data_IF_618009978358
#
_entry.id   IF_618009978358
#
_cell.length_a   1.000
_cell.length_b   1.000
_cell.length_c   1.000
_cell.angle_alpha   90.00
_cell.angle_beta   90.00
_cell.angle_gamma   90.00
#
_symmetry.space_group_name_H-M   'P 1'
#
loop_
_entity.id
_entity.type
_entity.pdbx_description
1 polymer ?
#
# COMPACT_ATOMS: atom_id res chain seq x y z
N UNK A 1 14.39 10.22 15.54
CA UNK A 1 13.80 9.15 14.39
C UNK A 1 13.93 9.24 13.23
N UNK A 2 14.26 7.59 11.98
CA UNK A 2 14.11 7.70 10.77
C UNK A 2 13.02 8.19 9.92
N UNK A 3 12.37 9.20 9.11
CA UNK A 3 11.13 8.87 8.39
C UNK A 3 11.10 8.23 7.19
N UNK A 4 10.13 7.63 7.56
CA UNK A 4 9.77 6.41 6.43
C UNK A 4 8.16 6.58 6.07
N UNK A 5 8.79 6.86 4.52
CA UNK A 5 6.93 7.04 3.53
C UNK A 5 6.77 5.73 3.10
N UNK A 6 5.51 5.24 3.49
CA UNK A 6 5.28 4.18 3.04
C UNK A 6 3.83 4.17 1.76
N UNK A 7 3.59 3.61 0.89
CA UNK A 7 2.73 3.57 -0.52
C UNK A 7 1.99 2.50 -0.20
N UNK A 8 1.12 2.30 0.08
CA UNK A 8 -0.04 1.14 -0.37
C UNK A 8 -1.39 1.70 -1.29
N UNK A 9 -2.13 0.44 -1.84
CA UNK A 9 -2.84 0.70 -2.93
C UNK A 9 -3.68 -0.14 -1.90
N UNK A 10 -5.03 0.29 -1.91
CA UNK A 10 -6.16 -0.17 -1.85
C UNK A 10 -7.29 -0.54 -3.21
N UNK A 11 -7.40 -2.19 -3.50
CA UNK A 11 -7.62 -2.37 -4.58
C UNK A 11 -8.90 -3.40 -4.04
N UNK A 12 -10.13 -3.25 -5.18
CA UNK A 12 -11.19 -4.12 -5.46
C UNK A 12 -11.38 -5.65 -6.40
N UNK A 13 -11.92 -6.61 -5.73
CA UNK A 13 -12.27 -7.04 -6.73
C UNK A 13 -12.98 -6.56 -8.24
N UNK A 14 -13.66 -7.59 -9.28
CA UNK A 14 -14.17 -6.77 -10.72
C UNK A 14 -15.64 -6.73 -10.27
N UNK A 15 -16.37 -7.25 -8.50
CA UNK A 15 -17.40 -7.17 -8.41
C UNK A 15 -17.51 -5.90 -7.56
N UNK A 16 -16.47 -5.29 -7.32
CA UNK A 16 -16.18 -4.33 -5.78
C UNK A 16 -16.63 -4.91 -4.50
N UNK A 17 -16.66 -6.12 -4.02
CA UNK A 17 -17.23 -6.90 -2.94
C UNK A 17 -15.69 -7.39 -2.00
N UNK A 18 -14.69 -7.40 -2.59
CA UNK A 18 -13.76 -7.78 -1.32
C UNK A 18 -12.34 -6.81 -1.96
N UNK A 19 -11.50 -6.68 -1.21
CA UNK A 19 -10.32 -5.93 -0.59
C UNK A 19 -9.12 -6.82 -0.89
N UNK A 20 -8.39 -6.90 -1.27
CA UNK A 20 -6.97 -7.52 -1.30
C UNK A 20 -5.99 -7.25 -0.22
N UNK A 21 -5.85 -8.24 0.37
CA UNK A 21 -4.87 -8.05 1.60
C UNK A 21 -3.63 -9.13 1.58
N UNK A 22 -2.36 -8.57 1.98
CA UNK A 22 -1.72 -9.47 1.85
C UNK A 22 -0.90 -10.02 3.23
N UNK A 23 -0.75 -11.08 3.40
CA UNK A 23 -0.23 -11.73 4.93
C UNK A 23 1.14 -11.64 5.10
N UNK A 24 1.58 -10.43 5.40
CA UNK A 24 3.45 -10.20 5.93
C UNK A 24 3.81 -11.35 6.84
N UNK A 25 5.01 -11.61 6.60
CA UNK A 25 5.91 -12.18 7.54
C UNK A 25 6.77 -11.39 8.24
N UNK A 26 7.05 -12.22 9.50
CA UNK A 26 7.18 -11.10 10.43
C UNK A 26 8.08 -11.93 11.35
N UNK A 27 9.34 -11.31 12.37
CA UNK A 27 10.18 -12.22 13.42
C UNK A 27 9.12 -12.83 14.58
N UNK A 28 7.96 -11.80 14.52
CA UNK A 28 6.88 -12.31 15.19
C UNK A 28 5.35 -12.91 14.85
N UNK A 29 4.40 -13.02 15.09
CA UNK A 29 3.06 -13.60 14.12
C UNK A 29 2.87 -12.69 12.98
N UNK A 30 2.56 -13.51 11.50
CA UNK A 30 2.17 -12.91 10.70
C UNK A 30 1.54 -11.76 10.72
N UNK A 31 1.18 -10.93 9.75
CA UNK A 31 0.39 -9.82 10.05
C UNK A 31 -0.40 -9.62 8.56
N UNK A 32 -1.81 -8.96 8.71
CA UNK A 32 -2.04 -8.88 7.39
C UNK A 32 -2.00 -6.87 7.06
N UNK A 33 -1.92 -7.07 5.66
CA UNK A 33 -1.91 -5.18 5.20
C UNK A 33 -2.38 -4.97 3.81
N UNK A 34 -2.73 -3.85 3.52
CA UNK A 34 -3.12 -3.50 2.30
C UNK A 34 -1.52 -3.81 1.30
N UNK A 35 -1.54 -3.96 0.10
CA UNK A 35 -0.26 -4.16 -0.50
C UNK A 35 0.74 -2.77 -0.78
N UNK A 36 1.50 -3.00 -0.43
CA UNK A 36 2.47 -1.91 -0.24
C UNK A 36 3.96 -1.92 0.28
N UNK A 37 4.85 -0.83 0.61
CA UNK A 37 5.89 -1.19 1.69
C UNK A 37 6.61 0.78 1.24
N UNK A 38 7.63 0.12 1.70
CA UNK A 38 8.42 1.61 1.81
C UNK A 38 8.74 1.65 0.43
N UNK A 39 8.61 3.58 0.60
CA UNK A 39 8.98 4.14 -0.44
C UNK A 39 10.74 4.42 -0.52
N UNK A 40 11.32 3.64 -2.04
CA UNK A 40 12.79 4.08 -1.99
C UNK A 40 13.20 5.45 -2.19
N UNK A 41 14.39 5.18 -2.24
CA UNK A 41 15.16 6.45 -2.23
C UNK A 41 15.39 7.13 -4.07
N UNK A 42 14.60 7.98 -4.39
CA UNK A 42 14.11 8.39 -6.12
C UNK A 42 13.26 7.96 -6.65
N UNK A 43 11.70 7.22 -5.97
CA UNK A 43 10.82 6.80 -6.30
C UNK A 43 9.88 7.72 -6.00
N UNK A 44 8.90 7.97 -7.00
CA UNK A 44 7.49 8.75 -6.41
C UNK A 44 6.94 8.06 -5.86
N UNK A 45 5.77 8.31 -5.14
CA UNK A 45 4.84 7.71 -3.74
C UNK A 45 4.35 7.01 -5.01
N UNK A 46 3.58 7.45 -6.02
CA UNK A 46 3.06 6.24 -7.15
C UNK A 46 3.81 5.62 -7.74
N UNK A 47 4.99 5.68 -8.00
CA UNK A 47 6.52 4.44 -8.51
C UNK A 47 6.20 3.18 -7.43
N UNK A 48 6.37 3.90 -6.24
CA UNK A 48 6.68 2.58 -4.81
C UNK A 48 6.01 1.97 -5.13
N UNK A 49 4.48 2.45 -5.07
CA UNK A 49 2.98 1.71 -4.77
C UNK A 49 2.70 0.91 -5.83
N UNK A 50 3.41 1.16 -7.03
CA UNK A 50 2.93 0.13 -8.02
C UNK A 50 3.93 -0.88 -8.35
N UNK A 51 5.52 -0.45 -8.07
CA UNK A 51 6.05 -1.68 -7.75
C UNK A 51 6.06 -2.57 -6.42
N UNK A 52 5.63 -2.11 -6.02
CA UNK A 52 5.42 -2.87 -4.22
C UNK A 52 4.33 -4.08 -4.53
N UNK A 53 3.19 -3.45 -5.47
CA UNK A 53 2.12 -4.61 -5.21
C UNK A 53 2.46 -5.30 -6.64
N UNK A 54 3.05 -5.05 -7.26
CA UNK A 54 3.69 -6.06 -8.47
C UNK A 54 4.73 -7.14 -7.58
N UNK A 55 5.62 -6.58 -6.67
CA UNK A 55 6.60 -7.71 -6.10
C UNK A 55 5.31 -8.36 -5.43
N UNK A 56 4.10 -8.00 -4.27
CA UNK A 56 3.99 -8.83 -3.52
C UNK A 56 2.90 -9.58 -3.78
N UNK A 57 2.44 -9.41 -4.91
CA UNK A 57 0.96 -10.07 -5.70
C UNK A 57 0.85 -10.20 -6.89
N UNK A 58 1.90 -10.01 -7.45
CA UNK A 58 2.35 -10.22 -9.00
C UNK A 58 1.22 -9.64 -10.28
N UNK A 59 0.44 -8.58 -9.35
CA UNK A 59 -0.67 -7.85 -10.48
C UNK A 59 -0.07 -6.38 -10.40
N UNK A 60 -0.67 -6.14 -11.94
CA UNK A 60 -0.41 -4.77 -12.53
C UNK A 60 -1.26 -3.66 -12.09
N UNK A 61 -1.17 -1.98 -11.88
CA UNK A 61 -2.33 -1.64 -10.81
C UNK A 61 -1.80 -0.12 -11.85
N UNK A 62 -2.73 0.82 -11.59
CA UNK A 62 -3.11 2.23 -11.85
C UNK A 62 -3.48 2.52 -10.73
N UNK A 63 -3.07 3.74 -10.53
CA UNK A 63 -3.55 4.67 -9.75
C UNK A 63 -4.35 5.87 -9.45
N UNK A 64 -5.09 6.17 -9.46
CA UNK A 64 -6.34 6.91 -8.90
C UNK A 64 -6.75 7.98 -7.84
N UNK A 65 -5.56 8.24 -7.33
CA UNK A 65 -5.78 9.34 -6.35
C UNK A 65 -5.16 8.43 -4.97
N UNK A 66 -5.16 9.51 -3.73
CA UNK A 66 -5.13 8.64 -2.63
C UNK A 66 -6.25 9.04 -1.86
N UNK A 67 -6.75 7.69 -0.90
CA UNK A 67 -7.95 7.14 -0.10
C UNK A 67 -7.55 8.16 1.58
N UNK A 68 -6.43 7.26 1.65
CA UNK A 68 -6.10 8.18 3.30
C UNK A 68 -4.39 8.31 3.20
N UNK A 69 -4.09 9.17 4.47
CA UNK A 69 -3.06 9.63 4.92
C UNK A 69 -3.36 9.34 6.55
N UNK A 70 -2.08 7.82 7.19
CA UNK A 70 -2.04 7.99 8.21
C UNK A 70 -0.75 8.06 8.58
N UNK A 71 -0.38 7.85 10.07
CA UNK A 71 0.99 8.43 10.91
C UNK A 71 1.22 7.55 12.13
N UNK A 72 2.26 6.67 11.98
CA UNK A 72 2.75 5.98 13.46
C UNK A 72 4.11 5.92 13.35
N UNK A 73 4.51 6.41 15.18
CA UNK A 73 5.52 5.71 15.84
C UNK A 73 5.93 4.95 15.83
N UNK A 74 6.80 4.04 15.48
CA UNK A 74 7.57 2.42 15.61
C UNK A 74 8.63 2.87 16.73
N UNK A 75 8.54 3.06 17.96
CA UNK A 75 9.90 3.75 18.56
C UNK A 75 11.18 2.70 18.61
N UNK A 76 10.61 1.23 18.61
CA UNK A 76 11.32 -0.16 18.69
C UNK A 76 12.44 -0.14 17.47
N UNK A 77 11.65 0.25 16.32
CA UNK A 77 12.42 0.00 15.13
C UNK A 77 12.82 1.54 14.98
N UNK A 78 12.82 2.83 15.46
CA UNK A 78 13.00 4.06 15.55
C UNK A 78 12.82 4.95 14.12
N UNK A 79 11.50 4.22 13.96
CA UNK A 79 10.59 5.32 12.64
C UNK A 79 9.67 6.17 13.00
N UNK A 80 9.32 7.17 12.28
CA UNK A 80 8.37 7.85 12.17
C UNK A 80 7.81 7.97 10.75
N UNK A 81 6.72 6.78 10.35
CA UNK A 81 5.91 6.47 9.03
C UNK A 81 5.17 7.04 8.92
N UNK A 82 4.69 7.60 7.63
CA UNK A 82 3.76 8.34 6.78
C UNK A 82 2.88 7.23 6.00
N UNK A 83 2.06 7.00 6.42
CA UNK A 83 1.29 6.09 5.32
C UNK A 83 0.77 6.94 4.20
N UNK A 84 1.13 6.57 2.74
CA UNK A 84 -0.45 7.03 1.92
C UNK A 84 -1.23 5.75 0.95
N UNK A 85 -2.27 5.72 1.54
CA UNK A 85 -3.07 4.80 0.67
C UNK A 85 -3.58 5.11 -0.27
N UNK A 86 -3.32 4.60 -1.37
CA UNK A 86 -3.85 5.16 -2.96
C UNK A 86 -4.61 4.13 -3.42
N UNK A 87 -6.30 4.97 -3.81
CA UNK A 87 -6.89 4.31 -4.52
C UNK A 87 -6.38 3.98 -5.81
N UNK A 88 -6.52 2.54 -5.83
CA UNK A 88 -5.93 2.17 -7.64
C UNK A 88 -6.94 0.80 -8.22
N UNK A 89 -6.29 0.28 -9.55
CA UNK A 89 -7.51 -0.40 -10.09
C UNK A 89 -6.44 -1.63 -11.05
N UNK A 90 -6.72 -2.64 -10.54
CA UNK A 90 -6.38 -3.60 -10.96
C UNK A 90 -6.40 -3.59 -12.75
N UNK A 91 -4.80 -3.58 -13.57
CA UNK A 91 -5.20 -3.57 -14.98
C UNK A 91 -4.25 -4.73 -15.81
N UNK A 92 -4.05 -5.35 -15.06
CA UNK A 92 -3.17 -6.54 -15.49
C UNK A 92 -2.59 -7.45 -14.18
N UNK A 93 -1.84 -8.76 -15.07
CA UNK A 93 -1.00 -9.64 -14.08
C UNK A 93 -2.15 -10.81 -13.50
N UNK A 94 -1.86 -11.75 -12.94
CA UNK A 94 -1.85 -12.59 -12.10
C UNK A 94 -1.43 -12.50 -10.54
N UNK A 95 -1.84 -12.85 -9.27
CA UNK A 95 -1.48 -13.28 -7.90
C UNK A 95 -0.76 -14.35 -8.27
N UNK A 96 -0.06 -13.74 -7.89
CA UNK A 96 1.43 -14.83 -7.63
C UNK A 96 2.31 -14.82 -6.47
N UNK A 97 2.60 -15.72 -5.89
CA UNK A 97 3.52 -15.12 -4.71
C UNK A 97 5.25 -14.90 -4.94
N UNK A 98 5.44 -14.41 -5.47
CA UNK A 98 7.26 -14.39 -5.97
C UNK A 98 8.33 -14.12 -4.35
N UNK A 99 7.64 -13.61 -3.81
CA UNK A 99 8.82 -13.50 -2.60
C UNK A 99 8.11 -13.80 -1.17
N UNK A 100 8.12 -15.80 -1.22
CA UNK A 100 7.37 -16.43 -0.29
C UNK A 100 8.31 -15.93 1.19
N UNK A 101 9.66 -15.66 1.50
CA UNK A 101 9.81 -15.13 2.45
C UNK A 101 9.95 -13.64 3.16
N UNK A 102 9.20 -13.12 2.52
CA UNK A 102 8.31 -12.20 2.66
C UNK A 102 6.81 -11.50 3.14
N UNK A 103 5.69 -12.78 2.15
CA UNK A 103 4.87 -12.83 1.42
C UNK A 103 4.06 -14.23 2.02
N UNK A 104 3.40 -14.19 3.25
CA UNK A 104 2.97 -15.56 3.12
C UNK A 104 1.85 -16.06 2.28
N UNK A 105 1.10 -15.05 2.22
CA UNK A 105 0.07 -15.39 1.76
C UNK A 105 -0.81 -14.44 0.88
N UNK A 106 -1.91 -14.46 -0.29
CA UNK A 106 -2.88 -12.56 -1.18
C UNK A 106 -3.76 -13.07 -0.77
N UNK A 107 -4.83 -12.80 -0.79
CA UNK A 107 -6.31 -12.49 0.05
C UNK A 107 -7.27 -11.74 0.05
N UNK A 108 -8.29 -12.21 -0.61
CA UNK A 108 -9.32 -11.41 -0.65
C UNK A 108 -10.12 -11.18 0.35
N UNK A 109 -10.51 -10.17 1.19
CA UNK A 109 -11.23 -9.88 2.69
C UNK A 109 -12.57 -9.09 1.86
N UNK A 110 -13.68 -9.18 2.76
CA UNK A 110 -14.77 -8.27 3.08
C UNK A 110 -14.35 -7.46 3.88
N UNK A 111 -14.89 -6.01 3.06
CA UNK A 111 -14.22 -4.81 3.43
C UNK A 111 -14.60 -4.85 4.95
N UNK A 112 -15.75 -5.09 5.61
CA UNK A 112 -15.84 -5.17 7.32
C UNK A 112 -14.73 -5.68 7.77
N UNK A 113 -14.31 -7.13 7.45
CA UNK A 113 -12.76 -7.47 8.12
C UNK A 113 -11.86 -7.12 7.55
N UNK A 114 -11.44 -6.21 6.76
CA UNK A 114 -10.62 -5.70 6.08
C UNK A 114 -10.03 -4.44 6.89
N UNK A 115 -11.18 -4.16 7.22
CA UNK A 115 -10.73 -2.96 7.62
C UNK A 115 -10.22 -3.10 9.41
N UNK A 116 -10.30 -4.60 9.80
CA UNK A 116 -9.75 -4.60 10.93
C UNK A 116 -8.44 -4.44 11.45
N UNK A 117 -7.59 -4.27 9.69
CA UNK A 117 -6.09 -4.28 9.77
C UNK A 117 -5.51 -3.06 8.66
N UNK A 118 -6.66 -2.37 8.57
CA UNK A 118 -5.87 -0.96 7.81
C UNK A 118 -5.97 -0.02 8.71
N UNK A 119 -6.23 0.18 10.05
CA UNK A 119 -6.21 0.98 11.15
C UNK A 119 -7.11 2.10 10.92
N UNK A 120 -8.01 2.25 10.36
CA UNK A 120 -9.37 3.05 10.84
C UNK A 120 -9.65 3.35 11.75
N UNK A 121 -9.82 4.85 12.62
CA UNK A 121 -10.23 5.02 13.99
C UNK A 121 -12.10 5.17 13.47
N UNK A 122 -12.20 4.68 14.64
CA UNK A 122 -13.78 4.43 15.06
C UNK A 122 -14.67 5.51 13.86
N UNK A 123 -14.22 6.34 14.06
CA UNK A 123 -14.81 8.21 13.00
C UNK A 123 -14.78 7.52 12.07
N UNK A 124 -14.05 7.08 11.10
CA UNK A 124 -13.57 6.55 10.07
C UNK A 124 -14.33 5.06 9.08
N UNK A 125 -14.71 4.25 10.21
CA UNK A 125 -15.72 2.83 9.81
C UNK A 125 -15.95 2.96 8.33
N UNK A 126 -16.00 1.88 7.61
CA UNK A 126 -17.01 2.17 6.74
C UNK A 126 -16.36 2.98 5.14
N UNK A 127 -15.08 4.02 6.06
CA UNK A 127 -14.75 4.58 4.82
C UNK A 127 -14.46 3.87 3.29
N UNK A 128 -13.85 2.57 3.48
CA UNK A 128 -13.57 2.13 2.09
C UNK A 128 -14.65 2.20 0.92
N UNK A 129 -15.49 1.85 1.34
CA UNK A 129 -17.03 1.73 0.74
C UNK A 129 -17.30 3.36 -0.09
N UNK A 130 -16.63 4.15 0.59
CA UNK A 130 -17.33 5.40 0.28
C UNK A 130 -16.65 6.00 -1.00
N UNK A 131 -15.24 5.26 -1.48
CA UNK A 131 -14.58 5.23 -2.67
C UNK A 131 -13.87 6.84 -3.26
N UNK A 132 -14.26 8.16 -1.56
CA UNK A 132 -13.69 9.20 -2.03
C UNK A 132 -12.13 9.08 -1.89
N UNK A 133 -11.89 10.19 -2.85
CA UNK A 133 -10.22 10.60 -3.05
C UNK A 133 -9.44 11.80 -3.19
N UNK A 134 -8.51 12.06 -2.66
CA UNK A 134 -7.85 13.64 -3.17
C UNK A 134 -6.66 13.05 -3.88
N UNK A 135 -6.63 14.09 -4.84
CA UNK A 135 -5.63 13.54 -5.78
C UNK A 135 -4.18 14.23 -5.31
N UNK A 136 -3.97 12.66 -6.33
CA UNK A 136 -2.36 12.84 -5.94
C UNK A 136 -1.61 13.71 -7.16
N UNK A 137 -0.84 14.63 -6.93
CA UNK A 137 -0.63 15.40 -8.21
C UNK A 137 1.12 15.53 -8.03
N UNK A 138 1.99 14.94 -9.01
CA UNK A 138 3.47 14.92 -9.28
C UNK A 138 3.63 16.28 -9.94
N UNK A 139 4.16 17.14 -9.14
CA UNK A 139 4.59 17.93 -9.87
C UNK A 139 5.74 18.20 -10.96
N UNK A 140 5.66 18.97 -11.51
CA UNK A 140 6.88 19.06 -12.66
C UNK A 140 8.41 19.58 -11.97
N UNK A 141 9.33 18.68 -11.64
CA UNK A 141 10.65 19.51 -10.90
C UNK A 141 11.47 18.47 -11.44
N UNK A 142 13.06 19.65 -11.13
CA UNK A 142 14.04 18.37 -11.57
C UNK A 142 13.57 17.18 -10.18
N UNK A 143 14.26 16.27 -10.52
CA UNK A 143 14.06 14.83 -9.92
C UNK A 143 15.31 14.29 -10.77
N UNK A 144 16.40 13.53 -9.44
CA UNK A 144 17.60 12.86 -9.70
C UNK A 144 16.73 11.47 -10.63
N UNK A 145 17.20 10.78 -11.53
CA UNK A 145 17.36 9.46 -12.45
C UNK A 145 17.30 8.26 -11.58
N UNK A 146 16.58 7.50 -10.95
CA UNK A 146 16.82 5.95 -9.76
C UNK A 146 18.29 5.58 -10.18
N UNK A 147 18.77 5.64 -11.14
CA UNK A 147 20.11 5.25 -11.28
C UNK A 147 21.61 6.60 -10.86
N UNK A 148 20.84 7.36 -10.83
CA UNK A 148 21.50 8.32 -10.35
C UNK A 148 22.55 8.59 -9.25
N UNK A 149 23.62 8.68 -9.24
CA UNK A 149 24.78 8.75 -8.03
C UNK A 149 24.56 10.27 -7.37
N UNK A 150 23.90 10.34 -6.32
CA UNK A 150 23.85 11.77 -5.72
C UNK A 150 24.28 11.47 -4.52
#
# INVERSE_FOLDING_TARGET
>A
MKRVDVAYVLLFDEQEKNILMVKNKAKGPSYYTLPGGAVEKGETLEEAAIREVKEETGLEVEINGIFTVSEAFFVERGHHAIFFTFSGKIIGGEITISLPEEIEEVTWMKPKTAEKYIHLTEGFKGLVMHKTTVPYILRESDRPKSNSIF
#
